data_IF_483046333240
#
_entry.id   IF_483046333240
#
_cell.length_a   1.000
_cell.length_b   1.000
_cell.length_c   1.000
_cell.angle_alpha   90.00
_cell.angle_beta   90.00
_cell.angle_gamma   90.00
#
_symmetry.space_group_name_H-M   'P 1'
#
loop_
_entity.id
_entity.type
_entity.pdbx_description
1 polymer ?
#
# COMPACT_ATOMS: atom_id res chain seq x y z
N UNK A 1 32.13 64.74 2.41
CA UNK A 1 30.84 64.21 3.10
C UNK A 1 29.87 63.56 1.86
N UNK A 2 28.96 62.00 2.27
CA UNK A 2 27.88 62.35 1.41
C UNK A 2 26.89 63.34 1.55
N UNK A 3 25.74 63.71 0.55
CA UNK A 3 24.89 62.85 -0.33
C UNK A 3 24.57 63.63 -1.24
N UNK A 4 24.58 62.97 -2.87
CA UNK A 4 24.00 62.90 -3.82
C UNK A 4 23.18 61.59 -4.18
N UNK A 5 21.94 61.29 -4.50
CA UNK A 5 20.78 62.90 -5.07
C UNK A 5 19.48 62.00 -5.19
N UNK A 6 18.52 62.56 -5.51
CA UNK A 6 17.69 62.98 -6.84
C UNK A 6 17.59 62.13 -7.79
N UNK A 7 16.25 61.85 -8.50
CA UNK A 7 14.71 63.06 -8.61
C UNK A 7 14.02 61.64 -9.06
N UNK A 8 12.77 62.16 -8.65
CA UNK A 8 11.36 62.47 -9.40
C UNK A 8 11.61 62.30 -11.12
N UNK A 9 10.48 61.34 -11.46
CA UNK A 9 10.39 61.99 -12.81
C UNK A 9 9.57 60.12 -13.54
N UNK A 10 8.33 60.91 -13.72
CA UNK A 10 7.29 60.17 -14.85
C UNK A 10 8.09 59.46 -16.19
N UNK A 11 8.37 58.87 -16.49
CA UNK A 11 8.40 58.61 -17.94
C UNK A 11 7.75 57.02 -18.32
N UNK A 12 6.39 56.96 -19.01
CA UNK A 12 6.01 56.53 -20.43
C UNK A 12 6.47 55.25 -20.84
N UNK A 13 6.09 54.75 -20.74
CA UNK A 13 6.35 53.03 -21.50
C UNK A 13 5.72 53.21 -22.97
N UNK A 14 7.02 52.99 -23.48
CA UNK A 14 7.01 53.45 -24.87
C UNK A 14 6.74 51.85 -25.30
N UNK A 15 5.48 50.96 -25.80
CA UNK A 15 6.08 50.20 -26.40
C UNK A 15 6.23 49.58 -27.78
N UNK A 16 7.48 48.83 -28.18
CA UNK A 16 8.06 48.50 -29.30
C UNK A 16 7.39 46.70 -29.76
N UNK A 17 6.31 46.47 -30.32
CA UNK A 17 6.25 45.22 -30.09
C UNK A 17 6.84 44.33 -31.53
N UNK A 18 7.34 43.43 -30.88
CA UNK A 18 7.07 42.45 -31.89
C UNK A 18 8.11 40.95 -31.56
N UNK A 19 7.47 40.08 -31.20
CA UNK A 19 7.40 38.43 -31.76
C UNK A 19 6.28 37.62 -30.67
N UNK A 20 5.07 37.54 -31.20
CA UNK A 20 4.19 36.42 -31.05
C UNK A 20 4.75 35.08 -30.29
N UNK A 21 4.52 34.95 -29.01
CA UNK A 21 4.01 33.88 -28.27
C UNK A 21 2.60 34.22 -27.50
N UNK A 22 1.40 33.55 -27.78
CA UNK A 22 0.16 33.35 -27.89
C UNK A 22 0.11 33.56 -26.09
N UNK A 23 -1.21 34.68 -26.08
CA UNK A 23 -2.19 34.70 -24.41
C UNK A 23 -2.40 33.65 -23.90
N UNK A 24 -1.96 32.31 -24.71
CA UNK A 24 -2.76 31.05 -24.07
C UNK A 24 -1.58 30.38 -22.98
N UNK A 25 -0.43 30.73 -22.17
CA UNK A 25 0.74 30.10 -21.87
C UNK A 25 0.38 31.04 -20.43
N UNK A 26 -0.30 31.44 -20.13
CA UNK A 26 -0.62 31.90 -18.50
C UNK A 26 -2.10 31.71 -17.69
N UNK A 27 -2.93 30.93 -18.28
CA UNK A 27 -3.91 30.36 -18.24
C UNK A 27 -3.89 29.09 -17.99
N UNK A 28 -3.37 28.38 -17.23
CA UNK A 28 -3.02 26.60 -16.94
C UNK A 28 -2.42 26.62 -15.78
N UNK A 29 -2.67 27.56 -14.85
CA UNK A 29 -2.56 27.69 -13.71
C UNK A 29 -3.70 27.14 -12.34
N UNK A 30 -5.28 26.91 -12.91
CA UNK A 30 -6.08 27.72 -11.96
C UNK A 30 -6.96 26.54 -11.94
N UNK A 31 -7.54 25.36 -12.57
CA UNK A 31 -8.45 24.32 -12.78
C UNK A 31 -8.21 22.99 -12.80
N UNK A 32 -7.32 22.55 -11.41
CA UNK A 32 -7.80 21.34 -11.47
C UNK A 32 -6.98 21.13 -9.67
N UNK A 33 -7.71 21.71 -9.00
CA UNK A 33 -7.27 21.29 -7.63
C UNK A 33 -7.66 19.85 -7.56
N UNK A 34 -9.01 20.18 -7.15
CA UNK A 34 -10.36 18.62 -7.30
C UNK A 34 -9.87 17.34 -7.49
N UNK A 35 -9.84 17.59 -9.01
CA UNK A 35 -9.50 16.48 -10.04
C UNK A 35 -8.84 15.79 -10.20
N UNK A 36 -7.26 16.71 -9.75
CA UNK A 36 -5.79 15.74 -9.70
C UNK A 36 -5.25 14.98 -8.46
N UNK A 37 -6.43 15.20 -7.64
CA UNK A 37 -6.06 14.16 -6.43
C UNK A 37 -6.80 13.31 -6.33
N UNK A 38 -7.26 13.02 -7.37
CA UNK A 38 -8.33 11.62 -7.29
C UNK A 38 -7.55 10.43 -8.03
N UNK A 39 -6.69 10.86 -8.95
CA UNK A 39 -6.51 10.36 -10.40
C UNK A 39 -4.72 9.45 -9.78
N UNK A 40 -3.68 10.43 -8.94
CA UNK A 40 -2.81 9.67 -8.08
C UNK A 40 -3.21 8.89 -6.94
N UNK A 41 -4.30 9.09 -6.54
CA UNK A 41 -4.75 7.94 -4.93
C UNK A 41 -4.75 6.85 -5.45
N UNK A 42 -5.03 6.38 -6.58
CA UNK A 42 -5.25 5.38 -7.03
C UNK A 42 -4.55 4.06 -7.62
N UNK A 43 -3.70 4.28 -7.80
CA UNK A 43 -2.14 3.42 -8.03
C UNK A 43 -1.60 3.00 -6.25
N UNK A 44 -1.54 3.55 -5.25
CA UNK A 44 -0.96 3.12 -4.22
C UNK A 44 -1.85 2.58 -3.07
N UNK A 45 -3.40 2.86 -3.79
CA UNK A 45 -4.21 1.37 -2.95
C UNK A 45 -3.85 0.26 -3.18
N UNK A 46 -3.17 -0.34 -4.18
CA UNK A 46 -2.73 -1.54 -4.78
C UNK A 46 -1.77 -2.26 -3.64
N UNK A 47 -0.54 -1.42 -3.48
CA UNK A 47 0.57 -1.67 -2.52
C UNK A 47 0.04 -1.53 -0.87
N UNK A 48 -1.07 -0.95 -0.86
CA UNK A 48 -1.40 -1.14 1.27
C UNK A 48 -0.97 -2.10 1.51
N UNK A 49 -0.29 -2.20 3.07
CA UNK A 49 0.27 -3.25 3.02
C UNK A 49 1.78 -3.67 3.44
N UNK A 50 2.14 -3.53 1.79
CA UNK A 50 3.77 -4.29 1.33
C UNK A 50 4.67 -3.03 1.69
N UNK A 51 5.55 -4.00 2.22
CA UNK A 51 6.58 -2.91 2.66
C UNK A 51 6.97 -1.51 1.28
N UNK A 52 7.46 -0.26 1.95
CA UNK A 52 7.48 0.17 0.43
C UNK A 52 9.00 0.76 -0.14
N UNK A 53 9.91 -0.07 0.37
CA UNK A 53 11.76 -0.52 0.00
C UNK A 53 11.40 -2.09 -0.91
N UNK A 54 10.00 -2.61 -0.84
CA UNK A 54 9.98 -3.63 -1.98
C UNK A 54 9.41 -3.19 -3.05
N UNK A 55 8.51 -1.90 -3.12
CA UNK A 55 7.83 -1.29 -4.32
C UNK A 55 9.41 -0.59 -5.19
N UNK A 56 9.75 -0.19 -3.91
CA UNK A 56 10.73 0.85 -4.23
C UNK A 56 11.68 0.10 -5.37
N UNK A 57 12.21 -1.14 -5.09
CA UNK A 57 12.87 -1.97 -5.66
C UNK A 57 12.48 -2.10 -6.90
N UNK A 58 11.14 -2.66 -7.06
CA UNK A 58 10.54 -2.71 -8.10
C UNK A 58 10.95 -1.78 -9.66
N UNK A 59 10.35 -0.47 -8.81
CA UNK A 59 10.78 0.72 -9.30
C UNK A 59 11.64 1.12 -9.83
N UNK A 60 12.52 0.85 -9.36
CA UNK A 60 14.08 0.78 -9.79
C UNK A 60 14.47 -0.07 -11.00
N UNK A 61 14.14 -1.20 -10.78
CA UNK A 61 14.45 -2.22 -11.85
C UNK A 61 13.53 -1.92 -13.28
N UNK A 62 12.50 -1.83 -13.18
CA UNK A 62 11.73 -0.84 -14.21
C UNK A 62 12.04 0.04 -14.88
N UNK A 63 12.54 0.77 -14.52
CA UNK A 63 13.48 2.01 -15.12
C UNK A 63 15.06 1.79 -15.54
N UNK A 64 15.61 0.50 -15.30
CA UNK A 64 16.90 0.06 -14.99
C UNK A 64 17.58 0.81 -14.07
N UNK A 65 17.47 1.19 -13.50
CA UNK A 65 18.50 2.06 -12.60
C UNK A 65 19.26 1.05 -11.04
N UNK A 66 20.47 1.04 -11.30
CA UNK A 66 21.19 0.27 -10.36
C UNK A 66 21.33 0.56 -8.90
N UNK A 67 20.91 0.23 -7.89
CA UNK A 67 20.69 0.35 -7.10
C UNK A 67 21.98 0.97 -6.09
N UNK A 68 23.45 0.46 -6.02
CA UNK A 68 24.22 0.80 -5.62
C UNK A 68 24.87 2.22 -6.18
N UNK A 69 24.58 2.98 -7.20
CA UNK A 69 24.91 4.66 -7.72
C UNK A 69 23.83 5.48 -7.53
N UNK A 70 22.30 4.78 -7.49
CA UNK A 70 21.24 5.17 -6.65
C UNK A 70 21.35 5.80 -5.68
N UNK A 71 21.87 4.90 -4.61
CA UNK A 71 22.09 5.11 -3.29
C UNK A 71 23.10 6.10 -2.70
N UNK A 72 24.43 6.10 -3.30
CA UNK A 72 25.26 7.13 -3.28
C UNK A 72 24.44 8.38 -3.78
N UNK A 73 24.00 8.68 -4.74
CA UNK A 73 23.12 9.48 -5.17
C UNK A 73 22.52 10.13 -4.38
N UNK A 74 21.75 9.71 -3.28
CA UNK A 74 21.13 10.21 -1.88
C UNK A 74 22.31 10.20 -0.73
N UNK A 75 23.66 10.24 -1.19
CA UNK A 75 24.32 10.61 0.39
C UNK A 75 24.05 8.94 1.12
N UNK A 76 23.34 8.08 1.01
CA UNK A 76 23.04 7.01 1.77
C UNK A 76 23.92 5.76 1.36
N UNK A 77 24.24 5.11 2.28
CA UNK A 77 25.35 3.91 2.34
C UNK A 77 24.50 2.77 1.26
N UNK A 78 25.15 2.24 0.87
CA UNK A 78 24.51 1.04 -0.46
C UNK A 78 23.59 -0.02 0.62
N UNK A 79 25.03 -0.38 1.40
CA UNK A 79 24.03 -1.90 2.62
C UNK A 79 23.08 -1.22 3.43
N UNK A 80 22.65 -0.11 3.43
CA UNK A 80 21.22 0.66 4.45
C UNK A 80 20.42 0.44 3.57
N UNK A 81 20.59 1.07 2.26
CA UNK A 81 19.76 1.19 1.08
C UNK A 81 19.20 -0.21 0.62
N UNK A 82 20.10 -1.18 0.71
CA UNK A 82 19.81 -2.24 0.41
C UNK A 82 18.90 -3.35 1.19
N UNK A 83 19.08 -3.13 2.54
CA UNK A 83 18.46 -3.43 3.55
C UNK A 83 16.98 -3.06 3.88
N UNK A 84 16.61 -1.76 3.32
CA UNK A 84 15.58 -1.03 3.14
C UNK A 84 14.63 -2.35 1.63
N UNK A 85 15.52 -1.80 0.94
CA UNK A 85 15.08 -2.27 -0.61
C UNK A 85 14.47 -3.94 -0.22
N UNK A 86 15.00 -4.94 0.94
CA UNK A 86 14.94 -6.06 1.35
C UNK A 86 13.71 -6.12 2.39
N UNK A 87 13.22 -5.00 2.50
CA UNK A 87 12.07 -4.64 3.54
C UNK A 87 12.79 -5.37 5.28
N UNK A 88 14.12 -5.40 5.34
CA UNK A 88 14.47 -6.10 6.63
C UNK A 88 14.65 -4.24 7.61
N UNK A 89 14.39 -3.02 6.88
CA UNK A 89 14.70 -1.68 7.86
C UNK A 89 13.43 -0.92 7.30
N UNK A 90 12.89 -0.10 8.23
CA UNK A 90 12.43 0.73 7.65
C UNK A 90 12.96 1.81 7.26
N UNK A 91 11.73 2.46 6.14
CA UNK A 91 12.56 3.64 5.24
C UNK A 91 12.24 5.35 6.27
N UNK A 92 13.01 5.74 6.48
CA UNK A 92 12.83 7.12 7.00
C UNK A 92 12.41 7.87 6.56
N UNK A 93 11.46 9.12 6.78
CA UNK A 93 10.89 10.41 6.04
C UNK A 93 11.65 10.76 5.21
N UNK A 94 12.87 11.71 5.76
CA UNK A 94 13.83 12.09 4.94
C UNK A 94 14.12 11.51 3.58
N UNK A 95 14.64 9.94 3.97
CA UNK A 95 15.28 9.68 3.13
C UNK A 95 13.79 9.25 2.04
N UNK A 96 13.12 8.96 2.55
CA UNK A 96 11.75 8.83 1.32
C UNK A 96 11.25 10.30 0.94
N UNK A 97 11.62 11.64 1.45
CA UNK A 97 11.55 12.97 0.46
C UNK A 97 12.62 12.59 -0.50
N UNK A 98 13.97 12.07 -0.31
CA UNK A 98 14.84 12.44 -0.75
C UNK A 98 14.38 11.47 -2.27
N UNK A 99 14.28 9.94 -1.97
CA UNK A 99 13.98 9.05 -3.48
C UNK A 99 12.76 9.61 -3.84
N UNK A 100 11.64 10.10 -3.77
CA UNK A 100 10.78 10.73 -4.19
C UNK A 100 11.15 12.23 -5.09
N UNK A 101 12.00 13.19 -4.76
CA UNK A 101 12.54 13.89 -5.42
C UNK A 101 13.57 13.18 -6.82
N UNK A 102 13.93 12.53 -6.09
CA UNK A 102 14.99 12.11 -7.11
C UNK A 102 14.07 11.15 -8.40
N UNK A 103 13.18 10.44 -7.87
CA UNK A 103 12.21 9.66 -9.17
C UNK A 103 10.92 10.62 -9.71
N UNK A 104 11.29 12.09 -9.31
CA UNK A 104 9.59 12.50 -9.80
C UNK A 104 8.67 12.34 -9.03
N UNK A 105 8.37 11.32 -8.19
CA UNK A 105 7.36 10.92 -7.38
C UNK A 105 7.01 11.95 -6.30
N UNK A 106 5.56 11.92 -6.29
CA UNK A 106 4.67 12.31 -5.60
C UNK A 106 5.03 12.53 -3.88
N UNK A 107 5.74 13.78 -3.35
CA UNK A 107 5.93 13.60 -1.93
C UNK A 107 4.64 13.44 -1.15
N UNK A 108 5.67 12.04 -0.07
CA UNK A 108 4.62 11.82 1.04
C UNK A 108 4.18 10.20 0.50
N UNK A 109 4.05 9.61 -0.61
CA UNK A 109 3.74 8.19 -0.94
C UNK A 109 4.27 7.47 -0.51
N UNK A 110 5.89 7.64 -0.30
CA UNK A 110 6.42 6.27 -0.02
C UNK A 110 6.36 6.22 1.98
N UNK A 111 6.24 7.35 2.49
CA UNK A 111 5.98 7.76 3.46
C UNK A 111 3.90 6.98 4.13
N UNK A 112 3.50 7.28 3.52
CA UNK A 112 2.06 7.13 3.76
C UNK A 112 2.05 5.38 3.39
N UNK A 113 2.86 4.97 2.51
CA UNK A 113 3.01 3.39 1.99
C UNK A 113 3.35 2.86 3.58
N UNK A 114 4.93 3.31 4.13
CA UNK A 114 5.43 3.00 5.27
C UNK A 114 4.28 2.90 6.75
N UNK A 115 3.69 3.69 6.39
CA UNK A 115 2.51 3.76 7.94
C UNK A 115 1.36 3.19 7.41
N UNK A 116 1.32 2.94 6.38
CA UNK A 116 0.44 1.51 6.25
C UNK A 116 0.69 -0.26 6.26
N UNK A 117 2.30 -0.10 6.36
CA UNK A 117 3.15 -1.28 6.22
C UNK A 117 2.98 -1.35 7.84
N UNK A 118 3.47 -0.33 8.74
CA UNK A 118 3.41 -0.32 10.00
C UNK A 118 2.10 -0.62 10.92
N UNK A 119 1.29 0.19 10.48
CA UNK A 119 -0.05 -0.83 11.23
C UNK A 119 -0.45 -1.95 10.84
N UNK A 120 -0.18 -2.32 9.28
CA UNK A 120 -0.51 -3.90 9.21
C UNK A 120 0.13 -4.70 10.39
N UNK A 121 1.44 -4.60 9.94
CA UNK A 121 2.39 -4.85 11.00
C UNK A 121 1.96 -5.26 12.57
N UNK A 122 1.53 -3.72 13.47
CA UNK A 122 0.99 -3.56 14.35
C UNK A 122 -0.37 -4.71 14.65
N UNK A 123 -1.15 -4.74 13.46
CA UNK A 123 -2.46 -5.75 13.89
C UNK A 123 -1.59 -6.90 13.67
N UNK A 124 -0.92 -7.48 12.48
CA UNK A 124 -0.04 -8.67 12.99
C UNK A 124 0.55 -9.16 14.46
N UNK A 125 1.06 -8.14 14.88
CA UNK A 125 1.30 -8.62 16.38
C UNK A 125 0.27 -8.63 17.28
N UNK A 126 -0.49 -7.73 17.48
CA UNK A 126 -1.74 -8.01 18.03
C UNK A 126 -2.23 -9.03 18.04
N UNK A 127 -2.67 -9.93 19.30
CA UNK A 127 -3.17 -11.11 19.90
C UNK A 127 -4.03 -12.12 18.47
N UNK A 128 -3.49 -12.68 17.81
CA UNK A 128 -3.81 -13.62 17.23
C UNK A 128 -5.74 -14.51 17.70
N UNK A 129 -6.67 -14.05 17.65
CA UNK A 129 -7.41 -14.49 18.35
C UNK A 129 -7.68 -15.77 17.72
N UNK A 130 -7.67 -17.15 18.83
CA UNK A 130 -7.52 -18.29 18.15
C UNK A 130 -8.10 -18.98 19.59
N UNK A 131 -9.52 -19.77 18.54
CA UNK A 131 -9.97 -20.75 19.15
C UNK A 131 -9.13 -21.62 20.07
N UNK A 132 -10.00 -22.12 20.94
CA UNK A 132 -9.39 -23.51 21.99
C UNK A 132 -9.48 -24.45 20.85
N UNK A 133 -7.94 -24.49 20.45
CA UNK A 133 -7.47 -26.04 19.22
C UNK A 133 -7.30 -27.09 20.65
N UNK A 134 -7.70 -27.03 21.81
CA UNK A 134 -7.62 -28.70 22.37
C UNK A 134 -9.41 -28.89 22.06
N UNK A 135 -10.16 -28.77 22.04
CA UNK A 135 -11.26 -28.80 21.63
C UNK A 135 -11.37 -29.26 20.44
N UNK A 136 -10.18 -28.94 19.37
CA UNK A 136 -11.14 -28.93 17.78
C UNK A 136 -10.46 -30.47 17.55
N UNK A 137 -10.95 -31.03 16.84
CA UNK A 137 -10.66 -32.29 15.99
C UNK A 137 -9.38 -31.96 15.02
N UNK A 138 -8.06 -32.68 15.76
CA UNK A 138 -6.94 -32.59 14.35
C UNK A 138 -7.06 -33.35 13.23
N UNK A 139 -7.67 -33.99 13.36
CA UNK A 139 -8.18 -34.80 12.05
C UNK A 139 -8.97 -34.46 10.86
N UNK A 140 -9.80 -33.11 11.15
CA UNK A 140 -10.20 -32.09 10.34
C UNK A 140 -9.34 -31.04 9.47
N UNK A 141 -7.81 -31.49 10.15
CA UNK A 141 -6.92 -30.16 9.43
C UNK A 141 -5.87 -31.29 9.26
N UNK A 142 -6.32 -32.34 8.86
CA UNK A 142 -5.01 -33.02 7.70
C UNK A 142 -3.91 -32.59 6.98
N UNK A 143 -4.89 -31.48 6.32
CA UNK A 143 -3.92 -31.38 5.14
C UNK A 143 -2.87 -29.79 5.77
N UNK A 144 -3.29 -28.98 7.02
CA UNK A 144 -3.32 -27.48 7.48
C UNK A 144 -2.83 -28.14 8.51
N UNK A 145 -1.69 -27.38 9.21
CA UNK A 145 -0.96 -27.00 10.57
C UNK A 145 -1.90 -26.12 11.00
N UNK A 146 -2.58 -26.17 12.02
CA UNK A 146 -3.69 -25.45 12.96
C UNK A 146 -3.09 -24.37 13.74
N UNK A 147 -1.90 -24.52 13.82
CA UNK A 147 -1.35 -23.43 14.71
C UNK A 147 -0.70 -21.95 13.79
N UNK A 148 -0.98 -22.01 12.23
CA UNK A 148 -0.38 -21.18 10.74
C UNK A 148 -2.00 -20.58 10.30
N UNK A 149 -3.26 -21.31 10.83
CA UNK A 149 -4.09 -21.39 10.85
C UNK A 149 -4.68 -19.28 10.71
N UNK A 150 -4.70 -18.92 9.90
CA UNK A 150 -5.61 -17.30 10.04
C UNK A 150 -7.26 -17.32 10.49
N UNK A 151 -7.14 -17.66 11.30
CA UNK A 151 -9.09 -17.78 12.08
C UNK A 151 -9.80 -16.67 11.67
N UNK A 152 -9.00 -15.21 11.32
CA UNK A 152 -9.95 -14.32 11.38
C UNK A 152 -10.00 -14.26 9.80
N UNK A 153 -8.96 -14.31 8.83
CA UNK A 153 -9.01 -14.66 7.26
C UNK A 153 -9.54 -15.41 6.70
N UNK A 154 -9.32 -16.85 7.46
CA UNK A 154 -9.61 -18.26 6.48
C UNK A 154 -11.31 -18.52 7.35
N UNK A 155 -12.55 -17.73 8.05
CA UNK A 155 -12.81 -18.50 9.01
C UNK A 155 -14.25 -18.63 8.04
N UNK A 156 -14.23 -18.35 6.55
CA UNK A 156 -15.37 -19.13 6.26
C UNK A 156 -15.28 -20.58 6.22
N UNK A 157 -13.73 -20.65 5.37
CA UNK A 157 -13.29 -22.14 4.84
C UNK A 157 -13.33 -23.24 6.36
N UNK A 158 -12.69 -22.68 7.43
CA UNK A 158 -12.99 -23.03 8.99
C UNK A 158 -14.10 -23.69 9.12
N UNK A 159 -15.18 -23.06 9.21
CA UNK A 159 -16.40 -22.72 9.18
C UNK A 159 -17.18 -23.83 8.59
N UNK A 160 -17.01 -24.17 7.42
CA UNK A 160 -17.55 -24.78 6.41
C UNK A 160 -17.14 -26.10 6.63
N UNK A 161 -15.38 -26.58 7.01
CA UNK A 161 -14.54 -27.33 6.95
C UNK A 161 -15.48 -28.45 8.36
N UNK A 162 -15.85 -27.53 9.00
CA UNK A 162 -15.80 -28.12 10.74
C UNK A 162 -17.30 -28.28 10.46
N UNK A 163 -18.55 -27.46 9.84
CA UNK A 163 -19.59 -28.01 10.05
C UNK A 163 -19.91 -29.19 8.87
N UNK A 164 -18.71 -29.56 7.79
CA UNK A 164 -19.21 -30.23 6.95
C UNK A 164 -18.95 -31.38 7.73
N UNK A 165 -17.98 -32.03 8.24
CA UNK A 165 -17.00 -33.03 8.96
C UNK A 165 -16.53 -32.91 10.26
N UNK A 166 -16.86 -31.99 11.05
CA UNK A 166 -16.76 -32.02 12.34
C UNK A 166 -18.02 -32.83 13.33
N UNK A 167 -17.32 -32.93 14.38
CA UNK A 167 -18.61 -33.40 15.58
C UNK A 167 -18.81 -32.56 16.43
N UNK A 168 -19.84 -32.41 16.88
CA UNK A 168 -20.56 -31.73 17.82
C UNK A 168 -19.97 -30.42 19.04
N UNK A 169 -18.51 -31.20 19.47
CA UNK A 169 -17.92 -30.20 20.31
C UNK A 169 -17.13 -29.32 19.80
N UNK A 170 -17.04 -29.53 18.23
CA UNK A 170 -15.84 -28.42 17.31
C UNK A 170 -17.03 -27.49 16.91
N UNK A 171 -18.22 -27.77 16.47
CA UNK A 171 -19.11 -27.24 15.99
C UNK A 171 -19.57 -25.72 17.38
N UNK A 172 -19.73 -26.71 18.61
CA UNK A 172 -19.99 -25.56 19.73
C UNK A 172 -18.73 -24.35 19.71
N UNK A 173 -17.60 -24.87 19.64
CA UNK A 173 -16.44 -23.93 19.98
C UNK A 173 -16.42 -23.12 18.98
N UNK A 174 -16.62 -23.70 17.36
CA UNK A 174 -16.75 -22.71 16.18
C UNK A 174 -17.61 -21.55 16.48
N UNK A 175 -18.97 -21.86 17.13
CA UNK A 175 -19.75 -21.27 17.50
C UNK A 175 -19.84 -20.03 18.38
N UNK A 176 -18.96 -20.77 19.55
CA UNK A 176 -18.36 -19.49 20.53
C UNK A 176 -17.41 -18.71 19.95
N UNK A 177 -16.48 -19.08 19.14
CA UNK A 177 -15.15 -17.99 18.44
C UNK A 177 -15.84 -17.46 17.49
N UNK A 178 -16.97 -17.48 16.40
CA UNK A 178 -17.30 -17.03 15.62
C UNK A 178 -18.84 -15.75 15.53
N UNK A 179 -19.37 -16.27 16.61
CA UNK A 179 -20.98 -16.01 16.75
C UNK A 179 -21.79 -16.40 15.66
N UNK A 180 -22.93 -17.02 15.68
CA UNK A 180 -24.28 -17.45 15.12
C UNK A 180 -24.34 -16.61 13.79
N UNK A 181 -23.99 -15.54 13.57
CA UNK A 181 -24.42 -14.22 12.74
C UNK A 181 -23.19 -14.57 11.43
N UNK A 182 -22.03 -14.97 11.93
CA UNK A 182 -20.84 -15.02 11.20
C UNK A 182 -20.92 -16.60 10.27
N UNK A 183 -21.46 -17.29 11.32
CA UNK A 183 -21.58 -18.78 10.82
C UNK A 183 -22.69 -18.90 9.89
N UNK A 184 -23.91 -18.06 10.00
CA UNK A 184 -25.16 -18.05 9.14
C UNK A 184 -24.63 -17.70 7.56
N UNK A 185 -23.92 -16.30 7.33
CA UNK A 185 -23.23 -15.87 6.01
C UNK A 185 -22.24 -17.23 5.44
N UNK A 186 -21.19 -17.47 6.09
CA UNK A 186 -20.70 -18.63 5.92
C UNK A 186 -21.10 -19.76 5.08
N UNK A 187 -22.12 -19.48 5.84
CA UNK A 187 -22.74 -21.05 5.15
C UNK A 187 -24.01 -21.13 4.36
N UNK A 188 -24.54 -19.72 4.01
CA UNK A 188 -24.83 -19.28 2.76
C UNK A 188 -24.14 -18.61 1.61
N UNK A 189 -23.07 -18.58 1.81
CA UNK A 189 -21.99 -18.26 0.49
C UNK A 189 -21.64 -19.31 -0.21
N UNK A 190 -21.25 -20.49 0.98
CA UNK A 190 -20.87 -21.43 0.36
C UNK A 190 -21.89 -22.29 -0.79
N UNK A 191 -23.36 -22.09 -0.83
CA UNK A 191 -24.50 -22.59 -1.25
C UNK A 191 -24.15 -21.80 -2.53
N UNK A 192 -23.98 -20.61 -2.55
CA UNK A 192 -24.45 -19.94 -3.76
C UNK A 192 -22.37 -20.42 -4.96
N UNK A 193 -21.69 -20.97 -4.30
CA UNK A 193 -20.67 -21.25 -5.42
C UNK A 193 -21.04 -22.32 -6.51
N UNK A 194 -20.56 -21.82 -7.43
CA UNK A 194 -20.48 -22.85 -9.15
C UNK A 194 -19.20 -23.42 -9.02
N UNK A 195 -20.12 -25.16 -8.86
CA UNK A 195 -19.24 -26.07 -9.48
C UNK A 195 -18.08 -25.84 -10.31
N UNK A 196 -16.50 -25.62 -10.43
CA UNK A 196 -15.59 -25.56 -10.98
C UNK A 196 -16.20 -26.21 -12.63
N UNK A 197 -16.02 -25.66 -13.84
CA UNK A 197 -16.31 -26.09 -15.26
C UNK A 197 -14.77 -26.89 -15.46
N UNK A 198 -15.30 -28.27 -15.91
CA UNK A 198 -13.91 -29.36 -16.08
C UNK A 198 -14.14 -28.94 -17.51
N UNK A 199 -13.03 -28.39 -18.22
CA UNK A 199 -13.07 -28.15 -19.33
C UNK A 199 -12.38 -29.63 -19.75
N UNK A 200 -13.13 -30.59 -20.68
CA UNK A 200 -12.40 -31.64 -21.45
C UNK A 200 -11.43 -31.32 -21.91
N UNK A 201 -10.71 -31.89 -22.44
CA UNK A 201 -9.61 -31.70 -23.74
C UNK A 201 -10.11 -32.79 -24.33
N UNK A 202 -9.79 -32.46 -25.48
CA UNK A 202 -9.91 -33.11 -26.45
C UNK A 202 -8.93 -33.85 -27.13
#
# INVERSE_FOLDING_TARGET
>A
MAICGRWSGTLRCSWRNKTSVSAASFILRYVNKNVCICIVVSYYEKYKGIHPGIVLGRELKKRAIKQRPFALSLAEHPQTFNAITKGKRGLSTPLALKIERKLGLEEGTLVILQAYYDIQKAKEQETKHTPDLSILSKSLFWDTDINRIDWQRQYRAVIQRVFERGNENDKKEITRFYSTEKIKLALEESKTRHPYTIHKTN
#
